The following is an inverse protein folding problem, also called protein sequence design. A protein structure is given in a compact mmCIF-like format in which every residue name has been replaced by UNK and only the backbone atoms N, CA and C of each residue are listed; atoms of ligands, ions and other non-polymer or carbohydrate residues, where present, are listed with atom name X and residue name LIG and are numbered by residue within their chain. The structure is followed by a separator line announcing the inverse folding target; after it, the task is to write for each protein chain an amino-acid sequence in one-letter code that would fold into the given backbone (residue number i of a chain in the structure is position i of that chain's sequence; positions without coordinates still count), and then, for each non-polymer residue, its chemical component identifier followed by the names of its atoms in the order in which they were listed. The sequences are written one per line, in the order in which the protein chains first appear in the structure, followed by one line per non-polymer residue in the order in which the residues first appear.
data_IF_966526557872
#
_entry.id   IF_966526557872
#
_cell.length_a   1.000
_cell.length_b   1.000
_cell.length_c   1.000
_cell.angle_alpha   90.00
_cell.angle_beta   90.00
_cell.angle_gamma   90.00
#
_symmetry.space_group_name_H-M   'P 1'
#
loop_
_entity.id
_entity.type
_entity.pdbx_description
1 polymer ?
#
# COMPACT_ATOMS: atom_id res chain seq x y z
N UNK A 1 -72.00 36.51 -21.77
CA UNK A 1 -71.66 35.78 -23.29
C UNK A 1 -71.21 35.04 -23.58
N UNK A 2 -72.02 33.52 -24.06
CA UNK A 2 -71.58 32.52 -24.15
C UNK A 2 -70.79 31.09 -23.68
N UNK A 3 -71.09 30.22 -23.09
CA UNK A 3 -71.76 29.02 -24.06
C UNK A 3 -70.12 28.18 -23.66
N UNK A 4 -69.58 27.03 -23.64
CA UNK A 4 -70.48 25.68 -23.45
C UNK A 4 -69.89 24.78 -22.93
N UNK A 5 -70.46 23.74 -22.12
CA UNK A 5 -71.57 22.76 -22.11
C UNK A 5 -70.43 21.33 -22.35
N UNK A 6 -70.95 20.35 -20.89
CA UNK A 6 -71.52 19.39 -20.58
C UNK A 6 -70.79 18.30 -21.50
N UNK A 7 -70.52 16.82 -21.10
CA UNK A 7 -71.71 16.14 -19.87
C UNK A 7 -70.93 14.54 -19.50
N UNK A 8 -71.30 14.11 -18.59
CA UNK A 8 -70.77 12.43 -18.44
C UNK A 8 -70.20 12.12 -18.44
N UNK A 9 -69.61 11.20 -17.52
CA UNK A 9 -70.52 10.13 -16.16
C UNK A 9 -70.44 8.80 -17.12
N UNK A 10 -69.93 7.89 -16.42
CA UNK A 10 -70.44 6.20 -16.04
C UNK A 10 -69.35 5.55 -15.63
N UNK A 11 -69.42 5.77 -13.96
CA UNK A 11 -69.99 4.14 -13.27
C UNK A 11 -70.33 3.38 -14.16
N UNK A 12 -69.28 2.42 -13.64
CA UNK A 12 -70.52 1.23 -13.35
C UNK A 12 -68.88 0.29 -12.28
N UNK A 13 -68.96 -0.10 -11.17
CA UNK A 13 -69.03 -1.29 -10.53
C UNK A 13 -69.30 -2.40 -10.59
N UNK A 14 -68.75 -3.67 -10.83
CA UNK A 14 -69.35 -4.51 -10.47
C UNK A 14 -68.28 -6.07 -10.42
N UNK A 15 -67.53 -6.43 -8.83
CA UNK A 15 -68.10 -7.63 -8.66
C UNK A 15 -68.20 -8.86 -9.32
N UNK A 16 -67.24 -10.07 -9.24
CA UNK A 16 -66.96 -11.00 -8.32
C UNK A 16 -67.88 -12.54 -8.75
N UNK A 17 -67.00 -13.67 -7.62
CA UNK A 17 -67.74 -15.00 -7.94
C UNK A 17 -67.61 -15.33 -9.83
N UNK A 18 -67.07 -16.70 -9.94
CA UNK A 18 -66.43 -18.02 -9.06
C UNK A 18 -66.92 -18.86 -10.17
N UNK A 19 -66.12 -20.20 -10.35
CA UNK A 19 -66.09 -21.18 -10.89
C UNK A 19 -64.76 -21.77 -11.81
N UNK A 20 -64.36 -22.88 -10.96
CA UNK A 20 -63.72 -23.95 -11.37
C UNK A 20 -64.32 -24.70 -12.48
N UNK A 21 -63.95 -25.85 -13.17
CA UNK A 21 -62.72 -26.24 -13.61
C UNK A 21 -62.76 -27.00 -15.23
N UNK A 22 -61.64 -26.99 -15.73
CA UNK A 22 -61.77 -28.27 -16.32
C UNK A 22 -62.06 -28.42 -18.24
N UNK A 23 -61.05 -27.93 -19.31
CA UNK A 23 -60.44 -28.37 -20.22
C UNK A 23 -61.61 -28.70 -21.00
N UNK A 24 -61.17 -28.51 -22.58
CA UNK A 24 -61.05 -29.45 -24.21
C UNK A 24 -60.82 -28.27 -25.42
N UNK A 25 -59.63 -28.48 -25.56
CA UNK A 25 -59.19 -28.18 -26.93
C UNK A 25 -60.11 -27.08 -27.94
N UNK A 26 -58.60 -26.46 -28.74
CA UNK A 26 -58.32 -26.62 -29.84
C UNK A 26 -58.73 -25.10 -30.49
N UNK A 27 -57.52 -24.07 -30.62
CA UNK A 27 -57.04 -24.06 -32.62
C UNK A 27 -55.96 -22.85 -32.52
N UNK A 28 -55.67 -23.93 -33.22
CA UNK A 28 -54.54 -22.15 -34.32
C UNK A 28 -53.43 -21.59 -34.32
N UNK A 29 -52.75 -22.04 -35.36
CA UNK A 29 -51.48 -21.18 -35.16
C UNK A 29 -50.08 -21.70 -35.38
N UNK A 30 -50.18 -22.63 -36.35
CA UNK A 30 -48.72 -23.14 -36.35
C UNK A 30 -47.74 -22.66 -37.11
N UNK A 31 -46.78 -21.93 -36.94
CA UNK A 31 -45.92 -20.63 -38.32
C UNK A 31 -44.56 -21.46 -37.96
N UNK A 32 -44.14 -22.03 -39.00
CA UNK A 32 -42.91 -22.71 -38.77
C UNK A 32 -41.26 -21.71 -38.42
N UNK A 33 -40.88 -21.99 -37.42
CA UNK A 33 -39.21 -21.65 -37.99
C UNK A 33 -38.88 -21.66 -38.78
N UNK A 34 -38.27 -20.39 -39.83
CA UNK A 34 -37.14 -20.00 -40.88
C UNK A 34 -35.83 -20.38 -40.19
N UNK A 35 -35.04 -21.45 -40.05
CA UNK A 35 -33.63 -21.51 -40.76
C UNK A 35 -32.17 -21.41 -39.51
N UNK A 36 -32.29 -22.02 -38.71
CA UNK A 36 -30.85 -22.39 -38.39
C UNK A 36 -30.24 -22.02 -39.83
N UNK A 37 -28.76 -21.80 -39.90
CA UNK A 37 -27.90 -21.56 -40.67
C UNK A 37 -27.34 -23.26 -40.49
N UNK A 38 -27.22 -23.89 -41.07
CA UNK A 38 -26.64 -25.18 -41.01
C UNK A 38 -24.96 -24.53 -40.78
N UNK A 39 -23.88 -24.26 -39.76
CA UNK A 39 -22.61 -24.36 -40.15
C UNK A 39 -22.36 -25.32 -40.73
N UNK A 40 -21.34 -25.11 -41.88
CA UNK A 40 -20.92 -26.38 -42.54
C UNK A 40 -20.24 -27.02 -41.48
N UNK A 41 -20.43 -27.96 -41.68
CA UNK A 41 -19.31 -29.09 -40.89
C UNK A 41 -17.71 -29.20 -41.65
N UNK A 42 -16.79 -28.01 -41.44
CA UNK A 42 -15.69 -28.32 -41.69
C UNK A 42 -14.58 -29.67 -41.63
N UNK A 43 -14.32 -30.69 -42.64
CA UNK A 43 -14.19 -31.71 -42.47
C UNK A 43 -12.56 -31.99 -42.30
N UNK A 44 -12.04 -32.42 -40.48
CA UNK A 44 -10.89 -32.05 -39.89
C UNK A 44 -10.07 -32.58 -41.01
N UNK A 45 -8.80 -32.48 -41.68
CA UNK A 45 -8.05 -33.08 -42.60
C UNK A 45 -6.93 -33.23 -41.52
N UNK A 46 -6.50 -34.80 -41.68
CA UNK A 46 -5.81 -35.64 -40.87
C UNK A 46 -4.11 -35.34 -40.89
N UNK A 47 -4.02 -34.65 -39.70
CA UNK A 47 -2.06 -34.77 -39.42
C UNK A 47 -1.91 -32.87 -39.08
N UNK A 48 -1.95 -32.83 -37.47
CA UNK A 48 -1.04 -32.68 -37.06
C UNK A 48 -1.72 -32.24 -35.82
N UNK A 49 -1.31 -33.24 -34.36
CA UNK A 49 -1.47 -33.34 -32.80
C UNK A 49 -1.34 -32.04 -32.24
N UNK A 50 -1.87 -30.88 -32.31
CA UNK A 50 -2.04 -29.89 -30.91
C UNK A 50 -3.15 -30.50 -29.59
N UNK A 51 -2.35 -31.09 -29.44
CA UNK A 51 -3.28 -31.23 -27.62
C UNK A 51 -3.02 -29.91 -26.94
N UNK A 52 -4.36 -29.07 -26.57
CA UNK A 52 -4.36 -28.26 -25.76
C UNK A 52 -5.79 -27.01 -25.61
N UNK A 53 -5.98 -26.38 -24.58
CA UNK A 53 -7.21 -25.94 -24.78
C UNK A 53 -6.91 -24.62 -25.83
N UNK A 54 -8.15 -24.57 -26.95
CA UNK A 54 -8.35 -23.88 -27.92
C UNK A 54 -9.02 -22.39 -27.41
N UNK A 55 -8.80 -21.14 -27.34
CA UNK A 55 -9.54 -20.06 -27.62
C UNK A 55 -9.80 -19.65 -29.32
N UNK A 56 -10.95 -19.20 -29.11
CA UNK A 56 -11.49 -18.10 -30.28
C UNK A 56 -11.53 -16.74 -29.99
N UNK A 57 -10.49 -15.62 -30.18
CA UNK A 57 -11.36 -14.46 -29.79
C UNK A 57 -12.10 -13.90 -31.15
N UNK A 58 -13.13 -12.98 -30.49
CA UNK A 58 -14.27 -12.44 -31.09
C UNK A 58 -13.85 -10.69 -30.26
N UNK A 59 -13.72 -9.90 -31.64
CA UNK A 59 -13.77 -8.74 -30.92
C UNK A 59 -14.85 -8.12 -30.09
N UNK A 60 -15.03 -7.26 -29.64
CA UNK A 60 -16.15 -6.84 -28.32
C UNK A 60 -16.93 -5.41 -29.28
N UNK A 61 -18.35 -6.04 -28.83
CA UNK A 61 -18.96 -4.85 -29.36
C UNK A 61 -18.93 -3.33 -28.24
N UNK A 62 -18.24 -2.21 -28.61
CA UNK A 62 -18.95 -1.14 -27.81
C UNK A 62 -20.05 -1.08 -26.76
N UNK A 63 -20.25 -0.94 -25.78
CA UNK A 63 -21.37 -0.64 -25.24
C UNK A 63 -21.37 1.23 -25.17
N UNK A 64 -22.54 1.36 -25.37
CA UNK A 64 -22.27 3.18 -25.24
C UNK A 64 -23.00 3.60 -23.69
N UNK A 65 -22.29 4.31 -23.33
CA UNK A 65 -22.24 4.59 -21.71
C UNK A 65 -23.71 5.47 -21.48
N UNK A 66 -24.36 5.90 -22.58
CA UNK A 66 -25.39 6.76 -22.62
C UNK A 66 -26.76 5.67 -22.21
N UNK A 67 -26.82 5.05 -20.86
CA UNK A 67 -28.04 5.20 -19.68
C UNK A 67 -29.23 5.54 -20.27
N UNK A 68 -30.62 6.09 -21.01
CA UNK A 68 -31.43 6.90 -20.55
C UNK A 68 -31.82 7.41 -19.59
N UNK A 69 -32.34 8.43 -18.94
CA UNK A 69 -32.49 8.44 -17.72
C UNK A 69 -33.72 7.98 -17.01
N UNK A 70 -33.63 7.79 -15.99
CA UNK A 70 -34.72 6.32 -15.32
C UNK A 70 -35.98 7.72 -14.91
N UNK A 71 -37.02 6.77 -15.76
CA UNK A 71 -38.62 7.69 -15.26
C UNK A 71 -38.33 7.89 -13.70
N UNK A 72 -39.05 8.76 -13.29
CA UNK A 72 -39.52 9.13 -12.34
C UNK A 72 -41.06 9.86 -11.99
N UNK A 73 -40.95 9.06 -10.69
CA UNK A 73 -43.28 8.81 -10.40
C UNK A 73 -43.44 10.61 -10.87
N UNK A 74 -44.78 10.80 -11.19
CA UNK A 74 -45.57 11.71 -11.46
C UNK A 74 -45.77 12.63 -9.85
N UNK A 75 -45.10 13.66 -9.96
CA UNK A 75 -45.17 14.42 -8.75
C UNK A 75 -46.20 16.24 -9.18
N UNK A 76 -46.71 16.44 -8.06
CA UNK A 76 -47.48 18.09 -7.93
C UNK A 76 -46.80 18.95 -7.66
N UNK A 77 -47.02 20.09 -7.87
CA UNK A 77 -46.29 21.20 -6.50
C UNK A 77 -47.52 21.60 -5.67
N UNK A 78 -47.24 21.68 -4.60
CA UNK A 78 -48.03 22.03 -3.48
C UNK A 78 -48.07 23.58 -3.59
N UNK A 79 -49.45 24.09 -3.43
CA UNK A 79 -50.02 25.44 -3.87
C UNK A 79 -49.28 26.35 -2.90
N UNK A 80 -49.09 28.07 -3.07
CA UNK A 80 -48.86 28.70 -2.41
C UNK A 80 -49.25 28.56 -0.92
N UNK A 81 -50.90 28.29 -0.64
CA UNK A 81 -51.36 28.30 0.66
C UNK A 81 -50.78 27.41 1.30
N UNK A 82 -50.84 25.97 0.74
CA UNK A 82 -49.87 25.18 1.93
C UNK A 82 -48.66 24.81 2.13
N UNK A 83 -48.19 25.58 0.96
CA UNK A 83 -46.70 25.76 1.68
C UNK A 83 -46.83 26.66 2.94
N UNK A 84 -47.14 27.70 2.94
CA UNK A 84 -47.20 28.91 3.53
C UNK A 84 -47.63 28.16 5.46
N UNK A 85 -48.74 27.43 4.86
CA UNK A 85 -49.47 26.94 6.19
C UNK A 85 -48.23 26.21 6.53
N UNK A 86 -47.21 25.24 5.76
CA UNK A 86 -46.77 24.48 6.68
C UNK A 86 -45.00 24.91 7.02
N UNK A 87 -44.97 26.36 6.63
CA UNK A 87 -43.84 27.11 7.07
C UNK A 87 -44.19 28.00 8.10
N UNK A 88 -45.57 28.37 8.21
CA UNK A 88 -45.78 29.00 9.53
C UNK A 88 -45.76 28.00 10.58
N UNK A 89 -45.77 26.66 10.75
CA UNK A 89 -45.45 25.76 12.05
C UNK A 89 -44.21 25.33 12.34
N UNK A 90 -43.35 26.42 11.67
CA UNK A 90 -41.71 26.43 12.02
C UNK A 90 -41.47 27.71 13.35
N UNK A 91 -40.85 27.16 14.42
CA UNK A 91 -40.44 28.01 15.06
C UNK A 91 -39.81 29.99 14.55
N UNK A 92 -39.70 30.97 15.02
CA UNK A 92 -39.31 32.08 14.61
C UNK A 92 -37.89 31.50 14.03
N UNK A 93 -37.17 32.43 13.50
CA UNK A 93 -35.74 31.90 13.04
C UNK A 93 -34.72 32.77 13.70
N UNK A 94 -34.15 33.20 14.62
CA UNK A 94 -33.72 34.09 15.10
C UNK A 94 -32.20 34.39 14.32
N UNK A 95 -32.09 35.87 13.82
CA UNK A 95 -30.92 36.23 12.94
C UNK A 95 -30.09 37.55 13.63
N UNK A 96 -29.27 37.19 13.81
CA UNK A 96 -28.07 38.30 14.40
C UNK A 96 -27.58 38.96 13.24
N UNK A 97 -27.01 40.33 13.29
CA UNK A 97 -26.52 41.30 12.51
C UNK A 97 -25.60 40.78 11.39
N UNK A 98 -25.18 39.86 11.49
CA UNK A 98 -23.71 39.49 10.64
C UNK A 98 -24.58 37.73 9.65
N UNK A 99 -25.32 37.87 10.03
CA UNK A 99 -26.24 36.46 9.52
C UNK A 99 -26.32 36.67 8.14
N UNK A 100 -26.67 37.82 7.77
CA UNK A 100 -26.75 38.70 5.70
C UNK A 100 -25.54 38.81 5.88
N UNK A 101 -24.71 38.10 4.67
CA UNK A 101 -23.49 38.99 4.45
C UNK A 101 -23.80 38.45 2.87
N UNK A 102 -23.28 39.67 1.80
CA UNK A 102 -22.67 39.42 0.48
C UNK A 102 -21.79 38.18 -0.11
N UNK A 103 -21.04 37.93 0.96
CA UNK A 103 -19.61 36.70 0.62
C UNK A 103 -19.31 36.63 2.05
N UNK A 104 -19.10 35.44 2.47
CA UNK A 104 -18.79 34.94 3.86
C UNK A 104 -17.54 34.28 3.56
N UNK A 105 -16.42 35.28 3.41
CA UNK A 105 -14.44 35.22 3.44
C UNK A 105 -14.66 34.90 4.72
N UNK A 106 -13.79 33.63 4.87
CA UNK A 106 -12.83 33.27 5.42
C UNK A 106 -12.11 34.25 6.37
N UNK A 107 -11.75 34.21 7.62
CA UNK A 107 -10.15 35.17 7.95
C UNK A 107 -9.20 34.64 7.13
N UNK A 108 -8.40 35.84 7.14
CA UNK A 108 -6.66 35.50 6.00
C UNK A 108 -6.25 34.48 6.92
N UNK A 109 -5.46 33.70 6.22
CA UNK A 109 -3.86 32.56 6.80
C UNK A 109 -3.35 33.85 7.10
N UNK A 110 -2.53 33.00 8.67
CA UNK A 110 -1.60 33.70 9.28
C UNK A 110 -0.15 33.70 8.35
N UNK A 111 0.98 35.01 8.64
CA UNK A 111 1.81 35.00 7.36
C UNK A 111 2.59 33.77 7.47
N UNK A 112 3.45 33.68 6.45
CA UNK A 112 4.20 33.07 6.60
C UNK A 112 5.53 33.22 7.99
N UNK A 113 6.19 31.92 8.25
CA UNK A 113 7.03 31.99 9.54
C UNK A 113 8.19 32.85 8.95
N UNK A 114 8.89 33.44 10.04
CA UNK A 114 9.72 33.53 10.40
C UNK A 114 11.14 32.66 9.77
N UNK A 115 12.18 32.91 9.06
CA UNK A 115 13.46 32.14 9.06
C UNK A 115 14.05 32.09 10.53
N UNK A 116 14.80 31.14 10.20
CA UNK A 116 16.12 31.12 11.81
C UNK A 116 17.21 31.46 11.51
N UNK A 117 18.17 31.93 12.31
CA UNK A 117 19.48 32.49 11.88
C UNK A 117 20.53 31.03 11.43
N UNK A 118 21.03 31.73 10.29
CA UNK A 118 22.08 30.02 9.76
C UNK A 118 23.46 30.87 10.19
N UNK A 119 23.73 29.36 10.50
CA UNK A 119 25.24 28.99 11.66
C UNK A 119 26.34 28.76 10.67
N UNK A 120 27.29 29.80 9.70
CA UNK A 120 27.77 29.29 9.13
C UNK A 120 29.25 28.45 9.36
N UNK A 121 29.31 27.19 9.93
CA UNK A 121 30.58 26.45 10.25
C UNK A 121 31.50 25.45 9.40
N UNK A 122 32.47 25.94 9.07
CA UNK A 122 33.19 25.03 8.40
C UNK A 122 33.30 23.99 8.73
N UNK A 123 33.61 22.79 7.81
CA UNK A 123 33.08 21.51 7.51
C UNK A 123 33.87 20.99 6.78
N UNK A 124 35.23 19.94 7.01
CA UNK A 124 34.68 19.29 8.84
C UNK A 124 35.52 20.28 9.65
N UNK A 125 35.07 20.52 11.02
CA UNK A 125 35.67 20.97 12.55
C UNK A 125 37.24 20.44 12.15
N UNK A 126 37.99 21.41 12.31
CA UNK A 126 39.80 21.48 12.73
C UNK A 126 39.64 20.40 13.98
N UNK A 127 40.44 19.18 13.65
CA UNK A 127 40.79 17.94 14.82
C UNK A 127 41.04 18.56 16.27
N UNK A 128 40.52 18.54 17.26
CA UNK A 128 41.00 18.98 18.47
C UNK A 128 40.43 16.95 19.34
N UNK A 129 40.66 16.38 18.40
CA UNK A 129 41.08 15.25 19.28
C UNK A 129 42.36 15.11 20.23
N UNK A 130 42.44 15.06 21.11
CA UNK A 130 43.79 14.41 21.28
C UNK A 130 43.96 12.96 21.08
N UNK A 131 44.90 12.51 20.32
CA UNK A 131 45.69 11.39 19.75
C UNK A 131 45.20 10.25 21.20
N UNK A 132 45.18 9.10 21.55
CA UNK A 132 45.06 7.98 21.94
C UNK A 132 46.89 7.80 22.41
N UNK A 133 46.91 7.95 23.90
CA UNK A 133 48.14 8.01 24.74
C UNK A 133 48.96 6.74 23.98
N UNK A 134 49.88 7.21 22.96
CA UNK A 134 51.46 6.66 22.71
C UNK A 134 52.06 6.05 23.93
N UNK A 135 52.38 4.97 23.15
CA UNK A 135 53.40 4.28 24.09
C UNK A 135 53.97 4.44 25.52
N UNK A 136 53.31 3.58 26.29
CA UNK A 136 54.19 2.96 28.10
C UNK A 136 55.22 3.89 27.26
N UNK A 137 56.02 4.65 28.21
CA UNK A 137 57.47 4.81 28.46
C UNK A 137 58.20 3.41 29.67
N UNK A 138 58.92 2.69 28.53
CA UNK A 138 59.26 1.99 29.77
C UNK A 138 59.78 0.99 28.37
N UNK A 139 61.23 -0.25 28.79
CA UNK A 139 61.67 -0.73 28.25
C UNK A 139 60.31 -2.25 27.92
N UNK A 140 60.48 -3.17 26.80
CA UNK A 140 59.11 -3.77 26.45
C UNK A 140 58.88 -4.66 27.17
N UNK A 141 57.79 -5.30 28.20
CA UNK A 141 57.42 -6.01 28.96
C UNK A 141 56.03 -7.04 28.67
N UNK A 142 56.12 -8.45 28.73
CA UNK A 142 54.94 -8.89 28.70
C UNK A 142 54.42 -8.86 30.07
N UNK A 143 53.05 -8.57 29.82
CA UNK A 143 51.94 -8.20 31.22
C UNK A 143 51.70 -9.71 31.33
N UNK A 144 50.73 -10.19 30.34
CA UNK A 144 50.09 -11.68 31.16
C UNK A 144 50.14 -12.45 29.84
N UNK A 145 50.19 -13.61 30.13
CA UNK A 145 50.26 -14.97 28.88
C UNK A 145 49.20 -15.69 29.75
N UNK A 146 48.70 -16.64 29.08
CA UNK A 146 47.86 -17.79 29.35
C UNK A 146 47.97 -18.86 28.18
N UNK A 147 48.12 -19.86 28.78
CA UNK A 147 47.77 -21.22 30.08
C UNK A 147 49.33 -20.52 30.64
N UNK A 148 49.11 -20.88 31.89
CA UNK A 148 50.56 -20.78 32.66
C UNK A 148 50.58 -22.16 33.66
N UNK A 149 51.56 -22.81 33.96
CA UNK A 149 51.95 -24.24 34.55
C UNK A 149 51.71 -25.30 33.54
N UNK A 150 51.36 -26.35 34.31
CA UNK A 150 51.01 -27.60 33.30
C UNK A 150 49.27 -27.49 33.55
N UNK A 151 49.21 -27.77 32.08
CA UNK A 151 47.92 -27.66 31.72
C UNK A 151 47.47 -28.83 30.99
N UNK A 152 46.91 -29.86 30.87
CA UNK A 152 46.55 -31.08 30.14
C UNK A 152 46.00 -30.78 29.03
N UNK A 153 45.34 -29.72 28.41
CA UNK A 153 44.91 -29.23 27.42
C UNK A 153 44.89 -27.73 26.96
N UNK A 154 45.61 -27.56 26.29
CA UNK A 154 45.57 -25.50 26.19
C UNK A 154 45.02 -24.95 24.46
N UNK A 155 43.74 -25.06 24.57
CA UNK A 155 43.23 -24.50 22.90
C UNK A 155 43.25 -23.42 22.58
N UNK A 156 44.21 -22.40 23.44
CA UNK A 156 44.50 -21.01 22.89
C UNK A 156 45.82 -20.81 23.69
N UNK A 157 46.44 -19.89 22.90
CA UNK A 157 47.70 -19.43 23.93
C UNK A 157 47.82 -17.85 23.61
N UNK A 158 47.81 -16.90 24.60
CA UNK A 158 47.21 -15.73 24.63
C UNK A 158 48.55 -14.79 25.14
N UNK A 159 49.19 -13.89 24.59
CA UNK A 159 49.90 -13.02 25.32
C UNK A 159 50.10 -11.54 25.04
N UNK A 160 50.00 -10.75 26.52
CA UNK A 160 49.76 -9.17 26.16
C UNK A 160 50.83 -8.52 26.62
N UNK A 161 51.32 -7.54 25.91
CA UNK A 161 52.42 -6.71 26.04
C UNK A 161 52.30 -5.17 26.68
N UNK A 162 53.72 -4.81 27.59
CA UNK A 162 53.30 -3.33 27.87
C UNK A 162 53.17 -2.30 27.09
N UNK A 163 53.27 -2.37 25.52
CA UNK A 163 53.06 -1.56 24.42
C UNK A 163 52.47 -1.77 23.37
N UNK A 164 51.61 -1.19 22.72
CA UNK A 164 51.68 -1.61 21.53
C UNK A 164 52.67 -1.95 20.60
N UNK A 165 52.77 -3.09 19.85
CA UNK A 165 53.23 -3.95 18.62
C UNK A 165 53.19 -3.56 17.08
N UNK A 166 51.81 -4.14 17.10
CA UNK A 166 51.19 -3.16 15.87
C UNK A 166 50.31 -2.38 15.43
N UNK A 167 50.29 -1.80 13.88
CA UNK A 167 49.49 -0.58 13.68
C UNK A 167 47.59 -1.67 14.03
N UNK A 168 46.68 -1.01 13.61
CA UNK A 168 45.40 -1.45 13.52
C UNK A 168 44.74 -1.95 12.32
N UNK A 169 44.65 -2.99 11.78
CA UNK A 169 45.08 -3.33 10.22
C UNK A 169 44.10 -4.38 10.20
N UNK A 170 44.06 -5.21 9.14
CA UNK A 170 43.47 -6.38 9.21
C UNK A 170 44.23 -7.69 10.22
N UNK A 171 43.64 -8.70 10.42
CA UNK A 171 44.11 -9.75 10.88
C UNK A 171 45.27 -10.16 10.43
N UNK A 172 45.06 -10.54 8.98
CA UNK A 172 46.43 -10.88 7.94
C UNK A 172 47.42 -10.10 8.55
N UNK A 173 46.95 -8.33 7.60
CA UNK A 173 48.44 -7.46 7.38
C UNK A 173 49.12 -7.87 8.81
N UNK A 174 48.38 -8.23 10.01
CA UNK A 174 48.99 -8.05 11.16
C UNK A 174 50.16 -9.05 11.86
N UNK A 175 49.85 -9.72 10.81
CA UNK A 175 50.97 -11.37 10.86
C UNK A 175 51.55 -11.42 10.15
N UNK A 176 51.20 -10.87 9.21
CA UNK A 176 52.19 -11.04 7.53
C UNK A 176 53.79 -10.33 8.36
N UNK A 177 54.02 -9.42 8.97
CA UNK A 177 55.53 -8.88 9.54
C UNK A 177 56.63 -10.06 10.41
N UNK A 178 55.26 -11.32 10.50
CA UNK A 178 55.41 -12.13 11.42
C UNK A 178 55.76 -12.04 13.29
N UNK A 179 55.84 -13.00 14.24
CA UNK A 179 55.03 -13.07 15.24
C UNK A 179 56.45 -12.70 16.17
N UNK A 180 56.22 -12.18 17.16
CA UNK A 180 57.49 -12.01 18.39
C UNK A 180 57.60 -13.55 19.35
N UNK A 181 56.44 -14.35 19.15
CA UNK A 181 56.34 -15.38 19.90
C UNK A 181 56.46 -16.86 19.29
N UNK A 182 57.26 -17.47 19.84
CA UNK A 182 57.34 -19.07 19.26
C UNK A 182 57.00 -19.99 20.26
N UNK A 183 56.16 -21.21 19.59
CA UNK A 183 55.83 -22.31 20.16
C UNK A 183 56.48 -23.42 19.56
N UNK A 184 56.58 -24.73 20.38
CA UNK A 184 57.54 -26.01 20.34
C UNK A 184 57.18 -26.93 21.25
N UNK A 185 56.45 -27.97 20.69
CA UNK A 185 56.63 -28.35 19.10
C UNK A 185 55.23 -27.28 18.29
N UNK A 186 55.71 -26.73 17.25
CA UNK A 186 54.38 -26.16 16.73
C UNK A 186 53.14 -26.75 15.99
N UNK A 187 51.82 -26.58 16.83
CA UNK A 187 50.60 -27.06 16.55
C UNK A 187 50.03 -26.57 15.04
N UNK A 188 49.16 -27.27 14.34
CA UNK A 188 48.11 -27.05 13.31
C UNK A 188 47.43 -25.60 14.63
N UNK A 189 47.78 -24.14 13.65
CA UNK A 189 46.70 -22.71 14.03
C UNK A 189 47.27 -21.56 13.24
N UNK A 190 46.87 -20.68 13.85
CA UNK A 190 47.28 -19.11 13.21
C UNK A 190 47.20 -17.83 14.45
N UNK A 191 48.07 -17.73 13.77
CA UNK A 191 48.44 -16.65 14.99
C UNK A 191 47.34 -15.18 14.38
N UNK A 192 46.64 -14.72 15.68
CA UNK A 192 46.16 -13.16 15.60
C UNK A 192 46.52 -12.31 16.32
N UNK A 193 46.51 -11.00 15.87
CA UNK A 193 46.29 -9.70 16.89
C UNK A 193 44.94 -9.29 17.48
N UNK A 194 44.51 -9.34 18.69
CA UNK A 194 43.37 -8.37 19.44
C UNK A 194 43.93 -7.48 19.55
N UNK A 195 43.34 -6.71 19.30
CA UNK A 195 44.11 -4.84 19.43
C UNK A 195 45.47 -4.91 18.86
N UNK A 196 46.01 -4.10 19.43
CA UNK A 196 47.83 -3.40 19.06
C UNK A 196 48.82 -4.12 19.95
N UNK A 197 47.94 -4.96 21.21
CA UNK A 197 48.84 -5.09 22.58
C UNK A 197 48.77 -6.72 22.68
N UNK A 198 47.69 -7.46 22.75
CA UNK A 198 47.38 -9.00 22.52
C UNK A 198 47.80 -9.48 21.20
N UNK A 199 48.09 -10.56 21.44
CA UNK A 199 48.68 -11.94 20.54
C UNK A 199 48.03 -13.09 20.94
N UNK A 200 47.15 -13.64 19.95
CA UNK A 200 46.04 -15.01 20.24
C UNK A 200 46.91 -15.93 18.95
N UNK A 201 47.13 -17.75 19.74
CA UNK A 201 47.15 -18.34 18.69
C UNK A 201 46.24 -19.39 19.19
#
# INVERSE_FOLDING_TARGET
MCSRRVICALLLSFQLIGGLPWSHHMASGQTRQPGRVRRPLHVQQPGDSMKGLQFRLGEGSPVSDAEPPRATSPYEKLSEGDSQSLLGRLQPIKSDATDEKDFAIRDRSLPAPRTGRTIDASFPPPDSRTGPDTASTGPLEVLRYSPEGDVPLAPQLSVTFSQPMVAVTSHADSTAGGVPVKITPQPEGRWRWIGTKTLLF
#
